data_IF_708793037469
#
_entry.id   IF_708793037469
#
_cell.length_a   1.000
_cell.length_b   1.000
_cell.length_c   1.000
_cell.angle_alpha   90.00
_cell.angle_beta   90.00
_cell.angle_gamma   90.00
#
_symmetry.space_group_name_H-M   'P 1'
#
loop_
_entity.id
_entity.type
_entity.pdbx_description
1 polymer ?
#
# COMPACT_ATOMS: atom_id res chain seq x y z
N UNK A 1 14.42 45.70 7.07
CA UNK A 1 13.83 45.17 7.90
C UNK A 1 13.70 43.81 6.95
N UNK A 2 14.63 42.61 6.28
CA UNK A 2 13.87 42.21 5.51
C UNK A 2 13.18 40.64 5.97
N UNK A 3 12.15 40.78 5.68
CA UNK A 3 10.85 39.53 5.89
C UNK A 3 11.79 38.41 5.06
N UNK A 4 11.94 36.93 5.86
CA UNK A 4 12.82 36.37 5.81
C UNK A 4 11.67 35.39 4.57
N UNK A 5 12.42 35.09 2.92
CA UNK A 5 11.61 34.47 2.03
C UNK A 5 11.76 33.05 2.41
N UNK A 6 10.31 32.19 2.53
CA UNK A 6 10.10 31.31 2.99
C UNK A 6 10.03 30.78 1.31
N UNK A 7 11.95 29.80 1.77
CA UNK A 7 12.28 29.07 1.15
C UNK A 7 11.10 28.08 0.28
N UNK A 8 10.08 27.95 -0.58
CA UNK A 8 9.25 27.02 -0.80
C UNK A 8 10.72 25.86 -1.72
N UNK A 9 10.74 25.18 -0.72
CA UNK A 9 11.33 23.84 -1.16
C UNK A 9 10.06 23.22 -2.21
N UNK A 10 10.27 22.91 -3.23
CA UNK A 10 9.98 22.48 -4.56
C UNK A 10 9.82 20.93 -4.03
N UNK A 11 8.79 20.35 -3.60
CA UNK A 11 8.14 18.79 -2.80
C UNK A 11 8.42 18.57 -4.15
N UNK A 12 9.49 17.67 -4.30
CA UNK A 12 9.02 16.56 -5.85
C UNK A 12 8.04 15.35 -4.95
N UNK A 13 7.33 15.34 -5.81
CA UNK A 13 6.17 14.40 -5.24
C UNK A 13 6.44 12.97 -5.52
N UNK A 14 6.67 13.56 -7.16
CA UNK A 14 7.39 12.01 -7.51
C UNK A 14 8.92 11.96 -6.97
N UNK A 15 9.65 10.72 -6.61
CA UNK A 15 10.82 9.96 -6.29
C UNK A 15 11.06 9.89 -8.26
N UNK A 16 12.06 10.08 -8.22
CA UNK A 16 12.40 9.64 -9.62
C UNK A 16 13.26 8.65 -9.66
N UNK A 17 13.12 7.68 -9.92
CA UNK A 17 13.79 6.19 -9.60
C UNK A 17 14.86 6.13 -10.88
N UNK A 18 16.48 5.57 -10.49
CA UNK A 18 17.32 5.09 -11.42
C UNK A 18 16.97 4.23 -12.51
N UNK A 19 17.17 4.56 -14.23
CA UNK A 19 16.55 4.32 -15.08
C UNK A 19 18.15 3.11 -15.54
N UNK A 20 17.22 1.91 -16.15
CA UNK A 20 18.18 0.83 -16.79
C UNK A 20 18.30 1.48 -18.21
N UNK A 21 19.10 1.58 -19.07
CA UNK A 21 19.46 1.23 -20.25
C UNK A 21 19.79 0.29 -20.92
N UNK A 22 18.69 -0.84 -21.58
CA UNK A 22 19.05 -1.91 -22.13
C UNK A 22 19.82 -2.05 -23.04
N UNK A 23 20.76 -2.09 -23.58
CA UNK A 23 21.68 -1.73 -24.73
C UNK A 23 21.42 -2.53 -26.00
N UNK A 24 20.96 -3.82 -25.98
CA UNK A 24 20.43 -5.06 -26.37
C UNK A 24 19.10 -5.12 -27.41
N UNK A 25 17.99 -3.83 -26.77
CA UNK A 25 16.80 -3.52 -27.41
C UNK A 25 16.68 -2.86 -28.27
N UNK A 26 16.12 -2.20 -29.18
CA UNK A 26 15.84 -1.31 -30.25
C UNK A 26 15.58 -0.35 -29.38
N UNK A 27 15.68 0.82 -29.28
CA UNK A 27 14.90 1.91 -28.74
C UNK A 27 13.62 2.09 -28.54
N UNK A 28 12.67 2.05 -27.51
CA UNK A 28 11.28 2.03 -27.47
C UNK A 28 10.55 3.12 -28.32
N UNK A 29 9.52 2.07 -29.25
CA UNK A 29 8.75 3.60 -30.32
C UNK A 29 7.91 3.79 -29.10
N UNK A 30 7.16 3.74 -27.96
CA UNK A 30 6.29 4.10 -27.53
C UNK A 30 6.77 4.98 -25.63
N UNK A 31 6.44 5.99 -25.99
CA UNK A 31 7.05 6.53 -23.89
C UNK A 31 6.24 6.01 -23.04
N UNK A 32 6.74 5.17 -22.08
CA UNK A 32 6.08 5.01 -21.49
C UNK A 32 6.48 4.90 -19.71
N UNK A 33 5.94 5.23 -18.65
CA UNK A 33 6.55 5.17 -17.28
C UNK A 33 5.72 4.47 -16.43
N UNK A 34 6.41 3.86 -15.63
CA UNK A 34 5.64 3.13 -14.60
C UNK A 34 5.79 3.69 -13.00
N UNK A 35 5.01 4.07 -12.35
CA UNK A 35 4.22 4.57 -10.72
C UNK A 35 4.27 3.54 -9.96
N UNK A 36 5.10 3.50 -8.87
CA UNK A 36 4.96 2.99 -7.87
C UNK A 36 4.53 3.70 -6.38
N UNK A 37 3.41 3.42 -6.35
CA UNK A 37 2.65 3.61 -5.20
C UNK A 37 2.64 3.22 -3.70
N UNK A 38 3.39 3.87 -2.95
CA UNK A 38 3.70 3.30 -1.57
C UNK A 38 2.37 3.28 -1.00
N UNK A 39 2.03 2.37 0.21
CA UNK A 39 1.07 2.02 1.14
C UNK A 39 1.22 2.92 2.21
N UNK A 40 1.11 2.51 3.57
CA UNK A 40 1.39 3.07 4.74
C UNK A 40 2.67 3.10 5.24
N UNK A 41 3.05 3.81 5.33
CA UNK A 41 4.59 4.32 5.93
C UNK A 41 4.91 3.68 7.41
N UNK A 42 5.20 2.74 8.03
CA UNK A 42 5.61 2.47 9.36
C UNK A 42 6.73 3.84 10.23
N UNK A 43 6.79 3.60 11.08
CA UNK A 43 7.76 4.68 11.77
C UNK A 43 9.03 3.68 11.35
N UNK A 44 9.80 5.07 10.71
CA UNK A 44 11.34 4.53 10.35
C UNK A 44 11.30 4.47 8.65
N UNK A 45 10.41 3.97 7.73
CA UNK A 45 10.26 3.97 6.57
C UNK A 45 10.76 5.41 5.79
N UNK A 46 11.62 5.29 5.32
CA UNK A 46 12.06 6.57 4.16
C UNK A 46 10.67 6.59 2.98
N UNK A 47 10.17 7.65 2.94
CA UNK A 47 9.15 7.78 1.81
C UNK A 47 10.00 7.84 0.54
N UNK A 48 11.44 7.64 0.50
CA UNK A 48 11.94 7.85 -0.54
C UNK A 48 12.66 6.40 -0.87
N UNK A 49 12.37 5.60 -0.16
CA UNK A 49 12.86 4.10 -0.37
C UNK A 49 11.98 3.35 -0.84
N UNK A 50 12.45 3.19 -2.46
CA UNK A 50 11.55 2.47 -3.45
C UNK A 50 13.14 0.98 -3.68
N UNK A 51 13.97 0.50 -3.01
CA UNK A 51 14.81 -0.50 -3.47
C UNK A 51 14.27 -1.58 -3.66
N UNK A 52 13.14 -2.31 -2.53
CA UNK A 52 12.83 -3.39 -3.08
C UNK A 52 11.62 -3.45 -4.44
N UNK A 53 10.89 -2.35 -4.75
CA UNK A 53 9.99 -2.06 -5.94
C UNK A 53 11.38 -2.13 -7.28
N UNK A 54 12.88 -1.61 -6.97
CA UNK A 54 13.37 -0.92 -8.12
C UNK A 54 14.14 -2.60 -8.55
N UNK A 55 14.23 -3.53 -7.54
CA UNK A 55 14.84 -5.18 -7.77
C UNK A 55 13.78 -5.31 -8.84
N UNK A 56 12.35 -5.75 -8.21
CA UNK A 56 11.66 -6.17 -9.10
C UNK A 56 11.46 -5.23 -10.57
N UNK A 57 11.52 -4.26 -10.77
CA UNK A 57 11.48 -3.14 -11.88
C UNK A 57 12.50 -3.79 -12.72
N UNK A 58 13.85 -3.53 -11.83
CA UNK A 58 15.10 -4.12 -13.09
C UNK A 58 14.80 -5.40 -13.85
N UNK A 59 14.52 -6.41 -12.93
CA UNK A 59 14.29 -7.75 -13.60
C UNK A 59 12.83 -7.96 -14.53
N UNK A 60 12.12 -6.85 -14.47
CA UNK A 60 11.09 -7.05 -15.69
C UNK A 60 11.21 -6.38 -16.70
N UNK A 61 12.08 -5.10 -16.92
CA UNK A 61 12.64 -4.44 -17.89
C UNK A 61 13.21 -5.15 -18.18
N UNK A 62 14.42 -6.40 -17.76
CA UNK A 62 15.07 -6.91 -18.21
C UNK A 62 14.28 -8.61 -19.08
N UNK A 63 12.91 -8.85 -18.47
CA UNK A 63 12.21 -9.85 -18.59
C UNK A 63 12.06 -9.97 -20.30
N UNK A 64 12.28 -10.85 -21.44
CA UNK A 64 12.19 -11.15 -22.66
C UNK A 64 10.58 -11.36 -22.94
N UNK A 65 9.47 -11.26 -21.83
CA UNK A 65 8.16 -11.90 -21.58
C UNK A 65 7.58 -10.64 -21.67
N UNK A 66 8.24 -9.38 -20.52
CA UNK A 66 7.81 -7.91 -19.32
C UNK A 66 7.78 -7.30 -20.48
N UNK A 67 9.11 -6.89 -20.83
CA UNK A 67 9.79 -5.70 -21.85
C UNK A 67 9.48 -4.37 -20.77
N UNK A 68 8.86 -4.23 -19.53
CA UNK A 68 8.21 -3.10 -19.09
C UNK A 68 9.79 -1.81 -19.26
N UNK A 69 9.31 -0.31 -19.86
CA UNK A 69 10.07 0.62 -20.18
C UNK A 69 10.49 0.70 -18.52
N UNK A 70 12.17 1.56 -18.79
CA UNK A 70 13.09 2.13 -17.67
C UNK A 70 12.64 2.87 -16.80
N UNK A 71 11.69 4.24 -17.23
CA UNK A 71 10.81 4.71 -16.74
C UNK A 71 10.19 4.70 -15.71
N UNK A 72 10.63 4.63 -14.39
CA UNK A 72 9.56 4.53 -12.78
C UNK A 72 10.02 5.79 -12.63
N UNK A 73 8.86 6.33 -11.56
CA UNK A 73 8.71 7.06 -10.54
C UNK A 73 7.79 6.50 -9.15
N UNK A 74 8.52 7.04 -7.94
CA UNK A 74 8.01 6.60 -6.54
C UNK A 74 7.31 7.81 -6.29
N UNK A 75 6.03 6.98 -5.79
CA UNK A 75 5.33 7.81 -4.93
C UNK A 75 4.89 7.73 -3.78
N UNK A 76 4.96 8.76 -3.08
CA UNK A 76 5.13 8.39 -1.52
C UNK A 76 3.92 9.76 -1.39
N UNK A 77 2.86 9.45 -0.15
CA UNK A 77 1.72 10.00 0.40
C UNK A 77 2.12 10.28 1.68
N UNK A 78 1.72 11.41 2.66
CA UNK A 78 1.30 11.64 4.26
C UNK A 78 0.41 10.80 4.62
N UNK A 79 0.09 9.14 4.39
CA UNK A 79 -0.41 7.93 5.19
C UNK A 79 0.01 8.20 6.79
N UNK A 80 0.93 8.70 7.27
CA UNK A 80 0.84 8.69 8.62
C UNK A 80 1.70 9.90 9.13
N UNK A 81 1.35 11.07 10.14
CA UNK A 81 1.70 11.53 10.93
C UNK A 81 2.89 11.73 11.92
N UNK A 82 4.42 11.78 11.89
CA UNK A 82 4.90 12.11 13.14
C UNK A 82 4.79 12.70 13.95
N UNK A 83 3.38 13.35 14.83
CA UNK A 83 2.87 14.03 15.56
C UNK A 83 1.92 12.73 16.23
N UNK A 84 1.78 11.77 17.04
CA UNK A 84 1.12 11.32 17.78
C UNK A 84 1.12 11.99 18.80
N UNK A 85 0.15 12.71 19.29
CA UNK A 85 -0.56 13.11 20.87
C UNK A 85 0.07 11.65 21.66
N UNK A 86 1.58 11.27 22.47
CA UNK A 86 1.07 10.51 23.46
C UNK A 86 0.26 10.47 23.72
N UNK A 87 -0.45 8.77 23.86
CA UNK A 87 -1.91 8.83 24.53
C UNK A 87 -1.67 9.06 25.83
N UNK A 88 -2.41 9.92 26.56
CA UNK A 88 -2.16 9.85 27.80
C UNK A 88 -2.63 8.78 28.90
N UNK A 89 -3.14 8.18 28.29
CA UNK A 89 -3.88 6.90 28.47
C UNK A 89 -2.06 5.77 28.73
N UNK A 90 -1.12 5.77 27.57
CA UNK A 90 -0.16 5.24 27.72
C UNK A 90 0.60 5.82 28.98
N UNK A 91 0.96 7.04 29.38
CA UNK A 91 1.16 7.82 30.12
C UNK A 91 1.03 6.88 31.98
N UNK A 92 -0.73 6.91 31.73
CA UNK A 92 -1.21 6.63 32.63
C UNK A 92 -0.96 5.04 33.19
N UNK A 93 -0.80 4.33 32.22
CA UNK A 93 -1.15 3.18 32.26
C UNK A 93 0.56 2.47 32.47
N UNK A 94 1.44 2.91 32.30
CA UNK A 94 2.93 3.07 32.25
C UNK A 94 3.27 3.58 33.95
N UNK A 95 2.68 4.60 34.18
CA UNK A 95 2.76 5.35 35.62
C UNK A 95 2.10 4.57 36.17
N UNK A 96 1.03 3.86 36.38
CA UNK A 96 0.06 2.78 37.37
C UNK A 96 1.00 1.40 37.06
N UNK A 97 1.82 0.75 36.04
CA UNK A 97 2.86 -0.21 36.05
C UNK A 97 3.69 0.03 36.92
N UNK A 98 4.47 1.21 36.78
CA UNK A 98 5.80 1.57 37.12
C UNK A 98 5.08 1.84 39.08
N UNK A 99 3.73 2.51 39.34
CA UNK A 99 3.68 2.74 40.86
C UNK A 99 3.00 1.44 41.76
N UNK A 100 2.79 0.24 40.81
CA UNK A 100 2.27 -0.80 41.07
C UNK A 100 3.85 -1.46 41.12
N UNK A 101 4.45 -1.50 40.35
CA UNK A 101 5.93 -2.46 40.40
C UNK A 101 6.60 -1.56 41.61
N UNK A 102 6.59 -0.58 41.63
CA UNK A 102 7.70 0.07 42.75
C UNK A 102 7.06 0.13 44.24
N UNK A 103 5.89 -0.11 44.21
CA UNK A 103 5.15 -0.77 45.45
C UNK A 103 5.43 -1.98 45.70
N UNK A 104 5.84 -2.88 44.83
CA UNK A 104 5.68 -4.41 44.95
C UNK A 104 7.40 -5.19 45.24
N UNK A 105 8.23 -3.96 44.65
CA UNK A 105 9.70 -3.63 44.88
C UNK A 105 9.77 -3.10 45.96
N UNK A 106 9.51 -2.24 46.45
CA UNK A 106 9.34 -1.49 47.98
C UNK A 106 9.24 -2.74 49.28
N UNK A 107 8.46 -3.97 48.64
CA UNK A 107 8.17 -4.80 49.73
C UNK A 107 8.96 -6.05 49.12
N UNK A 108 10.01 -5.84 48.19
CA UNK A 108 11.12 -7.46 47.61
C UNK A 108 9.59 -8.42 47.26
N UNK A 109 8.82 -7.96 46.44
CA UNK A 109 8.79 -9.53 45.87
C UNK A 109 8.97 -8.85 44.66
N UNK A 110 9.39 -10.22 44.00
CA UNK A 110 9.78 -10.88 42.83
C UNK A 110 8.19 -10.60 41.85
N UNK A 111 8.87 -9.78 40.74
CA UNK A 111 7.45 -9.89 39.93
C UNK A 111 6.67 -11.45 39.44
N UNK A 112 5.41 -11.39 39.33
CA UNK A 112 4.74 -12.72 39.08
C UNK A 112 4.65 -12.93 37.80
N UNK A 113 5.03 -14.04 36.94
CA UNK A 113 3.92 -14.63 36.07
C UNK A 113 2.82 -14.31 35.79
N UNK A 114 2.34 -13.58 36.22
CA UNK A 114 0.69 -12.66 35.71
C UNK A 114 1.07 -11.53 35.79
N UNK A 115 2.09 -10.40 36.49
CA UNK A 115 2.12 -9.38 36.35
C UNK A 115 3.16 -9.20 34.79
N UNK A 116 3.82 -10.37 34.89
CA UNK A 116 4.94 -9.93 33.60
C UNK A 116 3.66 -10.22 32.17
N UNK A 117 2.88 -11.02 32.12
CA UNK A 117 1.66 -11.66 31.44
C UNK A 117 1.13 -10.17 30.87
N UNK A 118 0.36 -9.59 32.30
CA UNK A 118 -0.53 -8.26 32.12
C UNK A 118 0.62 -6.90 31.69
N UNK A 119 1.87 -7.15 31.55
CA UNK A 119 2.70 -5.73 31.19
C UNK A 119 2.83 -6.30 29.61
N UNK A 120 2.79 -7.30 29.13
CA UNK A 120 2.69 -7.76 28.27
C UNK A 120 1.90 -7.37 27.03
N UNK A 121 0.43 -7.82 28.28
CA UNK A 121 -0.64 -7.57 27.30
C UNK A 121 -1.44 -6.17 27.19
N UNK A 122 -0.88 -5.16 27.66
CA UNK A 122 -0.93 -3.76 27.84
C UNK A 122 0.05 -3.24 26.63
N UNK A 123 1.58 -3.63 26.78
CA UNK A 123 2.13 -3.25 25.59
C UNK A 123 1.95 -3.69 24.35
N UNK A 124 1.27 -4.81 24.34
CA UNK A 124 0.52 -5.58 22.93
C UNK A 124 -0.34 -4.40 22.93
N UNK A 125 -1.45 -4.18 23.68
CA UNK A 125 -2.96 -3.52 23.74
C UNK A 125 -2.87 -1.87 23.08
N UNK A 126 -1.35 -1.82 23.92
CA UNK A 126 -0.90 0.16 23.31
C UNK A 126 -0.47 0.22 21.82
N UNK A 127 0.13 -0.84 21.45
CA UNK A 127 0.59 -0.76 20.23
C UNK A 127 -0.62 -1.14 18.67
N UNK A 128 -1.35 -1.84 19.25
CA UNK A 128 -2.30 -2.70 18.28
C UNK A 128 -2.95 -0.86 18.48
N UNK A 129 -3.43 -0.27 19.36
CA UNK A 129 -4.21 1.12 19.66
C UNK A 129 -3.52 1.74 18.81
N UNK A 130 -2.28 2.30 18.99
CA UNK A 130 -1.34 3.15 18.07
C UNK A 130 -1.90 2.62 16.73
N UNK A 131 -1.48 1.42 16.29
CA UNK A 131 -1.65 1.01 14.78
C UNK A 131 -3.18 1.27 13.88
N UNK A 132 -3.91 1.02 15.23
CA UNK A 132 -5.05 1.38 14.17
C UNK A 132 -5.67 3.01 14.03
N UNK A 133 -5.24 3.26 14.90
CA UNK A 133 -5.49 5.16 15.29
C UNK A 133 -4.45 5.41 13.73
N UNK A 134 -3.32 5.01 13.75
CA UNK A 134 -2.74 5.50 12.66
C UNK A 134 -3.28 4.97 11.07
N UNK A 135 -3.70 3.42 11.18
CA UNK A 135 -4.35 3.19 9.94
C UNK A 135 -5.57 3.92 9.54
N UNK A 136 -6.38 4.23 10.71
CA UNK A 136 -7.43 5.11 10.12
C UNK A 136 -7.02 6.27 9.76
N UNK A 137 -6.59 6.92 10.38
CA UNK A 137 -6.02 8.37 9.77
C UNK A 137 -5.39 7.91 8.20
N UNK A 138 -4.71 7.11 8.20
CA UNK A 138 -4.57 6.65 6.67
C UNK A 138 -4.95 6.29 5.74
N UNK A 139 -6.07 5.85 6.19
CA UNK A 139 -7.74 5.85 5.44
C UNK A 139 -7.77 7.46 4.98
N UNK A 140 -8.33 8.09 5.84
CA UNK A 140 -9.09 8.91 5.68
C UNK A 140 -7.99 10.01 4.38
N UNK A 141 -6.73 10.19 4.91
CA UNK A 141 -5.65 10.83 4.03
C UNK A 141 -5.83 10.29 2.64
N UNK A 142 -5.61 9.01 2.82
CA UNK A 142 -5.90 8.51 1.45
C UNK A 142 -7.04 8.99 -0.09
N UNK A 143 -8.07 9.32 1.05
CA UNK A 143 -8.99 9.83 0.31
C UNK A 143 -9.03 11.27 0.14
N UNK A 144 -8.67 12.10 1.14
CA UNK A 144 -8.01 13.76 1.78
C UNK A 144 -6.92 14.32 0.15
N UNK A 145 -6.40 13.37 -0.42
CA UNK A 145 -5.10 13.35 -1.11
C UNK A 145 -5.32 12.75 -2.35
N UNK A 146 -6.27 12.03 -2.26
CA UNK A 146 -6.70 11.20 -3.93
C UNK A 146 -6.58 12.03 -5.00
N UNK A 147 -7.25 13.75 -5.17
CA UNK A 147 -7.20 14.56 -6.09
C UNK A 147 -5.91 14.70 -6.62
N UNK A 148 -4.90 15.04 -5.36
CA UNK A 148 -3.31 15.14 -6.03
C UNK A 148 -2.97 14.05 -6.51
N UNK A 149 -2.78 12.80 -6.47
CA UNK A 149 -2.77 11.50 -7.21
C UNK A 149 -3.49 11.80 -8.22
N UNK A 150 -4.55 11.92 -8.47
CA UNK A 150 -5.32 11.81 -9.93
C UNK A 150 -4.84 12.98 -10.93
N UNK A 151 -4.41 14.19 -10.53
CA UNK A 151 -3.77 15.19 -11.43
C UNK A 151 -2.82 14.69 -11.37
N UNK A 152 -1.55 14.34 -10.76
CA UNK A 152 -0.70 13.65 -11.05
C UNK A 152 -0.54 12.38 -12.35
N UNK A 153 -1.36 11.81 -12.03
CA UNK A 153 -1.14 10.77 -13.42
C UNK A 153 -2.40 11.17 -14.37
N UNK A 154 -2.85 11.91 -14.33
CA UNK A 154 -3.60 13.20 -15.67
C UNK A 154 -2.33 13.73 -16.54
N UNK A 155 -1.13 14.25 -15.56
CA UNK A 155 -0.09 14.99 -16.16
C UNK A 155 1.24 13.92 -16.54
N UNK A 156 1.07 12.89 -15.91
CA UNK A 156 1.64 11.60 -16.66
C UNK A 156 1.15 10.92 -18.04
N UNK A 157 -0.53 11.12 -18.24
CA UNK A 157 -1.11 10.69 -19.36
C UNK A 157 -0.93 11.43 -20.32
N UNK A 158 -0.47 12.89 -20.01
CA UNK A 158 -0.12 13.80 -21.09
C UNK A 158 1.08 13.94 -21.63
N UNK A 159 2.10 13.12 -21.23
CA UNK A 159 3.69 12.99 -21.58
C UNK A 159 3.98 11.82 -21.61
N UNK A 160 2.95 10.64 -21.60
CA UNK A 160 3.78 9.39 -21.67
C UNK A 160 2.03 8.74 -22.46
N UNK A 161 2.64 7.55 -23.71
CA UNK A 161 1.68 6.91 -24.63
C UNK A 161 1.41 5.51 -23.78
N UNK A 162 1.78 5.46 -22.98
CA UNK A 162 1.77 4.28 -21.67
C UNK A 162 1.78 4.73 -20.07
N UNK A 163 0.86 4.60 -19.27
CA UNK A 163 1.16 4.88 -17.38
C UNK A 163 0.95 3.65 -17.14
N UNK A 164 1.71 3.02 -16.52
CA UNK A 164 1.62 1.92 -15.39
C UNK A 164 1.37 2.33 -13.93
N UNK A 165 0.65 2.14 -13.53
CA UNK A 165 0.40 1.69 -11.95
C UNK A 165 1.06 0.96 -11.35
N UNK A 166 1.64 0.75 -10.15
CA UNK A 166 1.71 -0.55 -9.19
C UNK A 166 1.41 -0.05 -7.70
N UNK A 167 0.56 -0.27 -6.81
CA UNK A 167 -0.04 0.27 -6.01
C UNK A 167 0.37 -0.82 -5.12
N UNK A 168 0.44 -0.47 -3.40
CA UNK A 168 0.80 -1.47 -2.44
C UNK A 168 -0.08 -1.12 -1.30
N UNK A 169 -0.62 -2.21 -0.78
CA UNK A 169 -1.35 -2.17 1.18
C UNK A 169 -2.34 -0.95 0.62
N UNK A 170 -2.31 0.15 1.52
CA UNK A 170 -3.16 1.27 1.37
C UNK A 170 -3.18 2.30 0.26
N UNK A 171 -1.83 2.13 -0.12
CA UNK A 171 -1.53 2.91 -1.90
C UNK A 171 -2.99 2.17 -2.69
N UNK A 172 -3.08 1.11 -2.57
CA UNK A 172 -4.26 0.69 -3.97
C UNK A 172 -5.61 1.33 -3.43
N UNK A 173 -6.06 1.83 -1.77
CA UNK A 173 -6.87 2.41 -1.89
C UNK A 173 -6.83 3.94 -2.07
N UNK A 174 -5.64 4.69 -1.77
CA UNK A 174 -5.33 5.58 -2.24
C UNK A 174 -5.52 5.91 -3.41
N UNK A 175 -4.98 4.81 -4.22
CA UNK A 175 -5.04 5.06 -6.75
C UNK A 175 -6.87 4.48 -6.54
N UNK A 176 -7.81 3.74 -6.13
CA UNK A 176 -9.05 3.56 -6.09
C UNK A 176 -9.35 5.13 -6.10
N UNK A 177 -9.51 5.74 -5.17
CA UNK A 177 -9.78 7.36 -4.45
C UNK A 177 -9.25 8.03 -5.80
N UNK A 178 -8.04 8.03 -6.20
CA UNK A 178 -7.66 9.33 -7.35
C UNK A 178 -8.51 8.32 -8.75
N UNK A 179 -8.38 7.16 -8.97
CA UNK A 179 -8.64 6.83 -10.18
C UNK A 179 -10.33 7.01 -10.21
N UNK A 180 -11.16 7.32 -9.26
CA UNK A 180 -12.70 7.58 -9.06
C UNK A 180 -13.06 9.01 -9.28
N UNK A 181 -11.70 9.70 -9.42
CA UNK A 181 -12.14 11.43 -9.59
C UNK A 181 -11.40 11.38 -11.16
N UNK A 182 -11.12 10.62 -12.20
CA UNK A 182 -10.78 10.49 -13.15
C UNK A 182 -11.34 10.19 -14.71
N UNK A 183 -12.12 10.74 -15.56
CA UNK A 183 -12.34 10.27 -17.06
C UNK A 183 -12.37 8.97 -17.02
N UNK A 184 -12.81 7.68 -17.52
CA UNK A 184 -12.28 6.36 -17.49
C UNK A 184 -11.06 6.25 -18.56
N UNK A 185 -11.29 7.63 -19.80
CA UNK A 185 -10.39 7.31 -20.89
C UNK A 185 -9.02 8.56 -20.58
N UNK A 186 -8.98 8.88 -19.11
CA UNK A 186 -7.82 9.49 -18.92
C UNK A 186 -7.00 8.72 -17.43
N UNK A 187 -7.79 7.43 -17.44
CA UNK A 187 -6.94 6.64 -16.37
C UNK A 187 -5.96 5.91 -17.03
N UNK A 188 -4.82 5.75 -15.75
CA UNK A 188 -3.69 4.70 -16.24
C UNK A 188 -3.90 3.39 -17.40
N UNK A 189 -3.03 2.83 -17.84
CA UNK A 189 -3.19 1.89 -18.84
C UNK A 189 -3.66 0.97 -18.44
N UNK A 190 -2.58 0.44 -17.67
CA UNK A 190 -2.60 -0.90 -16.44
C UNK A 190 -2.32 -0.99 -14.89
N UNK A 191 -3.04 -1.28 -14.52
CA UNK A 191 -2.76 -0.90 -13.02
C UNK A 191 -2.90 -2.45 -12.34
N UNK A 192 -1.89 -2.32 -11.19
CA UNK A 192 -1.88 -3.58 -10.60
C UNK A 192 -1.85 -3.26 -8.78
N UNK A 193 -2.30 -3.88 -8.04
CA UNK A 193 -2.71 -3.85 -6.61
C UNK A 193 -1.82 -5.08 -5.88
N UNK A 194 -1.11 -5.03 -5.25
CA UNK A 194 -0.67 -5.88 -4.51
C UNK A 194 -0.61 -5.93 -3.15
N UNK A 195 -1.30 -6.89 -2.51
CA UNK A 195 -2.10 -6.50 -1.16
C UNK A 195 -2.62 -5.58 -0.65
N UNK A 196 -4.00 -5.48 -1.78
CA UNK A 196 -4.65 -4.44 -1.38
C UNK A 196 -5.41 -4.03 -0.15
N UNK A 197 -5.34 -3.66 0.81
CA UNK A 197 -5.73 -3.03 2.19
C UNK A 197 -7.33 -2.25 2.12
N UNK A 198 -8.22 -2.74 1.07
CA UNK A 198 -9.40 -2.06 0.81
C UNK A 198 -9.87 -3.72 0.89
N UNK A 199 -11.78 -3.04 1.01
CA UNK A 199 -12.83 -4.20 0.94
C UNK A 199 -13.21 -3.84 -0.20
N UNK A 200 -14.32 -5.11 -0.24
CA UNK A 200 -14.89 -5.29 -1.76
C UNK A 200 -16.13 -4.18 -2.27
N UNK A 201 -16.76 -3.57 -1.27
CA UNK A 201 -17.14 -2.52 -1.10
C UNK A 201 -16.72 -1.12 -1.83
N UNK A 202 -15.59 -0.66 -1.79
CA UNK A 202 -14.29 0.18 -1.97
C UNK A 202 -14.32 -0.25 -3.51
N UNK A 203 -14.36 -0.97 -4.38
CA UNK A 203 -13.70 -1.43 -5.44
C UNK A 203 -15.53 -1.81 -6.52
N UNK A 204 -16.04 -2.16 -5.87
CA UNK A 204 -16.74 -3.38 -6.92
C UNK A 204 -17.66 -1.73 -8.09
N UNK A 205 -17.75 -1.14 -7.55
CA UNK A 205 -18.64 -0.18 -8.93
C UNK A 205 -17.61 0.11 -9.48
N UNK A 206 -15.88 0.23 -9.78
CA UNK A 206 -14.89 0.28 -10.76
C UNK A 206 -14.69 -1.08 -11.43
N UNK A 207 -14.88 -2.12 -10.79
CA UNK A 207 -14.68 -3.19 -11.80
C UNK A 207 -15.39 -4.52 -12.28
N UNK A 208 -16.59 -4.28 -12.13
CA UNK A 208 -17.95 -4.47 -11.85
C UNK A 208 -18.13 -4.51 -14.05
N UNK A 209 -18.39 -4.91 -14.55
CA UNK A 209 -18.60 -5.56 -15.99
C UNK A 209 -19.17 -4.23 -16.63
N UNK A 210 -19.88 -3.15 -16.37
CA UNK A 210 -20.06 -2.34 -16.82
C UNK A 210 -19.34 -1.19 -16.69
N UNK A 211 -18.35 -1.18 -15.56
CA UNK A 211 -17.27 0.61 -15.32
C UNK A 211 -16.09 -0.28 -16.04
N UNK A 212 -16.13 -0.83 -16.80
CA UNK A 212 -14.45 -0.90 -17.72
C UNK A 212 -13.21 -0.83 -16.85
N UNK A 213 -13.52 -1.07 -15.83
CA UNK A 213 -12.14 -1.17 -14.80
C UNK A 213 -11.54 -0.19 -14.29
N UNK A 214 -10.36 -0.06 -13.66
CA UNK A 214 -9.82 0.93 -13.08
C UNK A 214 -8.56 1.34 -13.93
N UNK A 215 -8.08 0.15 -15.10
CA UNK A 215 -7.13 1.13 -15.89
C UNK A 215 -8.09 0.99 -17.21
N UNK A 216 -7.41 1.84 -18.25
CA UNK A 216 -8.00 1.45 -19.79
C UNK A 216 -7.89 0.42 -20.37
N UNK A 217 -7.17 -0.72 -19.84
CA UNK A 217 -6.73 -1.52 -20.30
C UNK A 217 -6.86 -2.84 -19.67
N UNK A 218 -6.37 -2.62 -17.91
CA UNK A 218 -6.03 -4.06 -17.42
C UNK A 218 -5.85 -3.33 -15.80
N UNK A 219 -6.95 -4.02 -15.01
CA UNK A 219 -6.68 -4.14 -13.75
C UNK A 219 -6.06 -5.62 -12.86
N UNK A 220 -5.13 -5.90 -12.09
CA UNK A 220 -4.40 -7.03 -11.78
C UNK A 220 -4.57 -6.86 -10.63
N UNK A 221 -5.13 -7.65 -9.83
CA UNK A 221 -5.35 -8.18 -8.16
C UNK A 221 -4.54 -9.02 -7.67
N UNK A 222 -3.29 -8.81 -6.96
CA UNK A 222 -2.61 -9.75 -6.69
C UNK A 222 -2.88 -9.67 -4.79
N UNK A 223 -3.25 -10.95 -4.28
CA UNK A 223 -3.50 -11.45 -3.38
C UNK A 223 -2.72 -12.46 -2.91
N UNK A 224 -2.92 -13.00 -1.63
CA UNK A 224 -2.73 -13.94 -0.89
C UNK A 224 -3.68 -14.08 0.41
N UNK A 225 -3.94 -15.41 0.84
CA UNK A 225 -4.27 -15.80 1.79
C UNK A 225 -3.16 -16.09 3.09
N UNK A 226 -2.04 -16.31 2.65
CA UNK A 226 -0.58 -16.13 3.73
C UNK A 226 -0.29 -15.15 4.47
N UNK A 227 -0.98 -13.63 3.90
CA UNK A 227 -0.59 -12.47 4.38
C UNK A 227 -1.34 -12.38 5.57
N UNK A 228 -0.66 -12.69 7.00
CA UNK A 228 -1.76 -12.20 7.86
C UNK A 228 -1.06 -10.73 8.61
N UNK A 229 -0.95 -10.31 7.99
CA UNK A 229 -0.58 -8.41 8.15
C UNK A 229 -2.44 -7.98 7.49
N UNK A 230 -2.48 -8.79 6.39
CA UNK A 230 -4.31 -8.67 6.34
C UNK A 230 -4.62 -9.53 7.45
N UNK A 231 -5.27 -10.62 6.95
CA UNK A 231 -5.73 -11.64 8.00
C UNK A 231 -6.49 -11.70 9.42
N UNK A 232 -5.28 -11.14 9.97
CA UNK A 232 -5.39 -10.64 11.45
C UNK A 232 -5.43 -9.07 11.94
N UNK A 233 -4.22 -8.01 11.38
CA UNK A 233 -4.17 -7.17 11.64
C UNK A 233 -5.32 -6.09 11.20
N UNK A 234 -5.45 -6.00 9.86
CA UNK A 234 -6.54 -5.27 9.53
C UNK A 234 -7.89 -5.98 9.42
N UNK A 235 -8.10 -6.96 9.38
CA UNK A 235 -9.91 -7.32 10.25
C UNK A 235 -9.93 -6.92 10.84
N UNK A 236 -8.93 -6.84 12.08
CA UNK A 236 -9.99 -6.20 13.32
C UNK A 236 -10.02 -4.77 12.93
N UNK A 237 -9.29 -3.84 12.04
CA UNK A 237 -9.16 -2.70 11.12
C UNK A 237 -10.37 -2.34 10.84
N UNK A 238 -10.73 -3.34 9.93
CA UNK A 238 -11.81 -3.19 8.79
C UNK A 238 -13.39 -3.92 9.36
N UNK A 239 -13.05 -3.80 10.84
CA UNK A 239 -14.55 -4.05 11.57
C UNK A 239 -14.86 -5.40 11.41
N UNK A 240 -14.16 -6.42 11.04
CA UNK A 240 -14.53 -7.64 10.52
C UNK A 240 -14.92 -8.04 9.32
N UNK A 241 -14.57 -6.73 8.46
CA UNK A 241 -13.91 -7.48 7.10
C UNK A 241 -13.10 -7.85 6.56
N UNK A 242 -13.42 -8.56 5.79
CA UNK A 242 -11.95 -8.92 4.87
C UNK A 242 -11.25 -8.23 3.83
N UNK A 243 -9.86 -8.06 4.11
CA UNK A 243 -9.62 -7.07 2.85
C UNK A 243 -9.23 -8.12 1.46
N UNK A 244 -9.38 -7.40 0.22
CA UNK A 244 -9.31 -8.32 -1.23
C UNK A 244 -7.97 -8.46 -1.21
N UNK A 245 -7.04 -7.69 -0.58
CA UNK A 245 -5.58 -8.74 -0.11
C UNK A 245 -5.13 -10.16 -0.13
N UNK A 246 -5.95 -10.08 0.89
CA UNK A 246 -5.98 -11.26 1.70
C UNK A 246 -7.07 -12.23 0.97
N UNK A 247 -8.11 -12.22 0.28
CA UNK A 247 -9.26 -13.58 0.02
C UNK A 247 -9.52 -13.17 -1.40
N UNK A 248 -8.80 -12.10 -2.32
CA UNK A 248 -8.97 -11.71 -3.80
C UNK A 248 -10.47 -11.11 -3.99
N UNK A 249 -10.90 -11.80 -4.89
CA UNK A 249 -12.10 -11.29 -5.38
C UNK A 249 -13.36 -12.33 -5.38
N UNK A 250 -14.84 -12.11 -5.09
CA UNK A 250 -15.30 -13.22 -4.94
C UNK A 250 -15.33 -13.84 -6.23
N UNK A 251 -16.25 -15.18 -6.51
CA UNK A 251 -16.27 -15.73 -8.27
C UNK A 251 -17.77 -15.40 -7.87
N UNK A 252 -18.77 -14.56 -7.12
CA UNK A 252 -20.03 -14.37 -7.55
C UNK A 252 -20.49 -12.88 -6.43
N UNK A 253 -21.13 -11.85 -6.95
CA UNK A 253 -22.03 -10.97 -6.56
C UNK A 253 -23.67 -11.15 -6.26
N UNK A 254 -24.25 -11.81 -5.32
CA UNK A 254 -25.76 -11.82 -5.04
C UNK A 254 -25.49 -13.62 -5.88
N UNK A 255 -26.61 -12.98 -7.59
CA UNK A 255 -26.76 -14.37 -8.11
C UNK A 255 -25.91 -14.28 -9.54
N UNK A 256 -25.07 -12.93 -9.47
CA UNK A 256 -24.30 -12.64 -10.40
C UNK A 256 -22.93 -13.73 -10.55
N UNK A 257 -22.88 -14.62 -11.65
CA UNK A 257 -21.25 -15.20 -11.56
C UNK A 257 -20.45 -14.14 -12.37
N UNK A 258 -20.74 -13.66 -13.61
CA UNK A 258 -19.60 -13.04 -14.39
C UNK A 258 -20.13 -11.86 -14.01
N UNK A 259 -19.90 -11.58 -12.68
CA UNK A 259 -19.99 -9.78 -12.57
C UNK A 259 -18.80 -8.69 -13.37
N UNK A 260 -17.60 -9.53 -12.97
CA UNK A 260 -16.39 -9.00 -13.63
C UNK A 260 -16.26 -8.94 -14.38
N UNK A 261 -15.44 -7.64 -14.93
CA UNK A 261 -14.90 -6.63 -15.75
C UNK A 261 -14.04 -7.42 -16.58
N UNK A 262 -13.67 -7.58 -17.92
CA UNK A 262 -13.18 -8.80 -18.80
C UNK A 262 -11.40 -7.65 -18.42
N UNK A 263 -11.30 -6.60 -18.52
CA UNK A 263 -9.91 -6.09 -18.12
C UNK A 263 -9.07 -6.56 -16.46
N UNK A 264 -10.38 -7.17 -15.25
CA UNK A 264 -9.92 -7.06 -14.19
C UNK A 264 -9.82 -8.51 -14.39
N UNK A 265 -8.46 -8.99 -13.14
CA UNK A 265 -7.92 -9.90 -12.90
C UNK A 265 -7.17 -10.14 -11.38
N UNK A 266 -8.03 -10.99 -10.73
CA UNK A 266 -7.47 -11.35 -9.61
C UNK A 266 -6.62 -12.88 -9.94
N UNK A 267 -5.71 -13.11 -9.02
CA UNK A 267 -4.64 -13.81 -8.87
C UNK A 267 -3.91 -14.11 -7.71
N UNK A 268 -4.39 -15.16 -7.15
CA UNK A 268 -3.17 -15.76 -5.97
C UNK A 268 -1.82 -15.75 -5.93
N UNK A 269 -0.92 -15.00 -5.46
CA UNK A 269 0.39 -15.39 -5.80
C UNK A 269 1.07 -15.96 -3.75
N UNK A 270 0.29 -16.61 -3.45
CA UNK A 270 0.83 -17.29 -2.12
C UNK A 270 1.69 -18.22 -2.32
N UNK A 271 2.08 -18.80 -3.71
CA UNK A 271 2.83 -19.72 -3.91
C UNK A 271 3.93 -19.01 -3.93
N UNK A 272 4.23 -17.57 -4.58
CA UNK A 272 5.25 -16.95 -4.51
C UNK A 272 5.86 -16.24 -4.07
N UNK A 273 5.12 -15.77 -2.95
CA UNK A 273 5.66 -15.15 -1.43
C UNK A 273 6.64 -16.21 -0.68
N UNK A 274 5.90 -17.25 -0.54
CA UNK A 274 6.48 -18.19 0.10
C UNK A 274 5.85 -17.77 2.15
N UNK A 275 5.31 -19.04 2.54
CA UNK A 275 4.83 -19.37 3.82
C UNK A 275 3.81 -18.36 4.30
N UNK A 276 3.50 -18.80 5.55
CA UNK A 276 2.33 -17.80 6.59
C UNK A 276 3.49 -17.20 7.11
N UNK A 277 3.51 -16.23 7.04
CA UNK A 277 4.42 -15.02 8.29
C UNK A 277 3.75 -13.20 8.01
N UNK A 278 4.25 -12.55 8.25
CA UNK A 278 4.28 -11.03 8.71
C UNK A 278 4.57 -10.07 7.64
N UNK A 279 5.50 -10.89 7.37
CA UNK A 279 6.57 -10.66 5.99
C UNK A 279 6.25 -10.21 4.78
N UNK A 280 5.57 -11.81 4.14
CA UNK A 280 4.75 -11.89 3.06
C UNK A 280 4.02 -10.46 2.53
N UNK A 281 3.36 -9.31 3.59
CA UNK A 281 2.89 -8.05 3.29
C UNK A 281 4.25 -7.24 2.60
N UNK A 282 5.09 -7.50 3.26
CA UNK A 282 6.52 -6.57 2.56
C UNK A 282 6.91 -6.99 1.54
N UNK A 283 6.75 -8.57 1.56
CA UNK A 283 7.53 -9.19 0.05
C UNK A 283 7.29 -8.90 -1.43
N UNK A 284 6.02 -8.41 -1.01
CA UNK A 284 5.34 -7.64 -2.53
C UNK A 284 6.40 -7.48 -3.49
N UNK A 285 6.82 -6.18 -2.94
CA UNK A 285 7.75 -5.33 -3.72
C UNK A 285 8.89 -5.86 -4.05
N UNK A 286 9.22 -6.84 -3.24
CA UNK A 286 11.06 -7.43 -3.64
C UNK A 286 10.46 -8.71 -4.90
N UNK A 287 9.42 -9.44 -5.10
CA UNK A 287 9.16 -10.62 -5.21
C UNK A 287 8.10 -10.08 -6.55
N UNK A 288 8.08 -8.68 -6.77
CA UNK A 288 6.80 -8.79 -7.33
C UNK A 288 6.82 -8.88 -9.27
N UNK A 289 8.30 -9.35 -9.82
CA UNK A 289 8.92 -9.54 -10.61
C UNK A 289 8.39 -11.06 -11.06
N UNK A 290 7.79 -11.91 -10.23
CA UNK A 290 8.32 -13.73 -10.08
C UNK A 290 6.43 -13.37 -11.07
N UNK A 291 5.63 -12.77 -9.96
CA UNK A 291 4.11 -12.94 -10.33
C UNK A 291 3.58 -11.92 -10.75
N UNK A 292 4.16 -10.82 -10.99
CA UNK A 292 3.88 -9.92 -12.61
C UNK A 292 3.53 -10.87 -13.84
N UNK A 293 2.32 -10.39 -14.29
CA UNK A 293 1.69 -11.06 -15.13
C UNK A 293 2.09 -10.46 -16.97
N UNK A 294 3.00 -11.03 -17.80
CA UNK A 294 3.39 -10.42 -18.70
C UNK A 294 2.06 -9.99 -19.76
N UNK A 295 2.54 -9.00 -20.58
CA UNK A 295 0.66 -8.38 -21.16
C UNK A 295 1.20 -9.04 -22.69
#
# INVERSE_FOLDING_TARGET
MSTPVQQFVKKKYFTELPSLQVLSRPKQTRSEVTVYVKGFLSEGDSPENFQDWMHSHRLLVLSPTHQWAPAALGYSWPSGSNNLPLPLASMGSAAYLISKNLQQLKNLRLPTPASVAAALALDVGLHASRLAFQFNTATHESKDRAEMLAWRLLDLRRKHDYVRVVAHSLGCRHLVEACSLMASQERPDAIHFCAPAFVLSDIVDQVHKKAGGLGRSRTMIYYSDKDLTLGILLRVLLKGQQAVGEIGLPAKIGQEKDWLDPSVRAIDVSSSLGGFYVGAHTDYANKFHYFARPF
#
